data_IF_107050351078
#
_entry.id   IF_107050351078
#
_cell.length_a   1.000
_cell.length_b   1.000
_cell.length_c   1.000
_cell.angle_alpha   90.00
_cell.angle_beta   90.00
_cell.angle_gamma   90.00
#
_symmetry.space_group_name_H-M   'P 1'
#
loop_
_entity.id
_entity.type
_entity.pdbx_description
1 polymer ?
#
# COMPACT_ATOMS: atom_id res chain seq x y z
N UNK A 1 -5.82 -0.82 15.14
CA UNK A 1 -5.89 -0.62 13.73
C UNK A 1 -4.38 0.03 12.73
N UNK A 2 -3.23 0.32 14.19
CA UNK A 2 -2.10 -0.30 14.02
C UNK A 2 -1.73 -1.30 12.74
N UNK A 3 -2.12 -2.51 13.57
CA UNK A 3 -1.64 -4.04 13.10
C UNK A 3 -2.81 -4.26 11.81
N UNK A 4 -3.63 -3.82 11.51
CA UNK A 4 -4.34 -3.42 10.07
C UNK A 4 -3.21 -3.00 9.42
N UNK A 5 -3.13 -1.39 9.48
CA UNK A 5 -2.12 -1.09 8.67
C UNK A 5 -0.50 -1.74 8.37
N UNK A 6 -0.25 -1.90 9.49
CA UNK A 6 0.92 -2.91 9.34
C UNK A 6 1.03 -4.46 8.73
N UNK A 7 -0.22 -5.52 8.55
CA UNK A 7 -0.78 -6.31 7.90
C UNK A 7 -0.88 -5.96 6.40
N UNK A 8 -1.66 -5.18 6.19
CA UNK A 8 -1.72 -4.39 4.37
C UNK A 8 -0.48 -4.38 4.34
N UNK A 9 0.64 -3.54 5.06
CA UNK A 9 1.85 -2.90 4.08
C UNK A 9 2.36 -4.46 4.01
N UNK A 10 2.85 -4.96 4.98
CA UNK A 10 3.49 -6.35 4.60
C UNK A 10 3.07 -7.14 3.34
N UNK A 11 1.58 -7.30 3.36
CA UNK A 11 0.96 -8.65 2.17
C UNK A 11 1.53 -7.55 0.74
N UNK A 12 1.26 -6.14 0.86
CA UNK A 12 1.49 -5.97 -0.37
C UNK A 12 2.90 -5.17 -0.71
N UNK A 13 3.55 -5.43 0.29
CA UNK A 13 4.98 -5.70 0.13
C UNK A 13 5.48 -7.04 -0.82
N UNK A 14 5.05 -8.11 0.15
CA UNK A 14 5.06 -9.68 -0.44
C UNK A 14 4.69 -9.50 -1.43
N UNK A 15 3.60 -9.13 -2.15
CA UNK A 15 3.07 -9.03 -3.21
C UNK A 15 3.58 -8.52 -4.53
N UNK A 16 4.54 -7.64 -4.15
CA UNK A 16 5.18 -6.75 -5.13
C UNK A 16 6.59 -7.49 -5.35
N UNK A 17 7.06 -8.24 -4.31
CA UNK A 17 8.19 -9.36 -4.26
C UNK A 17 8.07 -10.81 -4.86
N UNK A 18 6.93 -10.92 -5.04
CA UNK A 18 6.40 -12.53 -5.49
C UNK A 18 5.97 -11.95 -6.89
N UNK A 19 5.75 -10.66 -7.49
CA UNK A 19 5.48 -10.16 -9.11
C UNK A 19 6.89 -9.85 -9.60
N UNK A 20 7.86 -9.71 -8.81
CA UNK A 20 9.31 -9.17 -9.08
C UNK A 20 9.03 -7.85 -10.01
N UNK A 21 8.10 -7.30 -9.35
CA UNK A 21 7.85 -5.41 -9.24
C UNK A 21 9.26 -5.19 -8.81
N UNK A 22 9.84 -4.29 -9.24
CA UNK A 22 11.23 -3.47 -8.95
C UNK A 22 10.91 -2.33 -8.48
N UNK A 23 11.34 -1.72 -7.54
CA UNK A 23 11.05 -0.30 -7.03
C UNK A 23 12.01 0.59 -7.48
N UNK A 24 11.27 1.94 -8.02
CA UNK A 24 11.98 3.10 -8.54
C UNK A 24 12.75 4.13 -7.49
N UNK A 25 14.41 3.56 -7.51
CA UNK A 25 15.02 4.38 -6.65
C UNK A 25 14.99 5.77 -6.77
N UNK A 26 14.06 6.43 -7.55
CA UNK A 26 13.74 8.11 -7.45
C UNK A 26 12.68 8.42 -6.48
N UNK A 27 11.64 7.63 -6.08
CA UNK A 27 10.59 7.52 -5.70
C UNK A 27 10.59 7.78 -4.31
N UNK A 28 10.29 8.76 -3.38
CA UNK A 28 10.50 8.78 -2.05
C UNK A 28 9.47 7.84 -1.04
N UNK A 29 8.45 7.56 -1.64
CA UNK A 29 7.42 6.03 -1.07
C UNK A 29 7.09 4.83 -2.34
N UNK A 30 7.72 3.54 -1.41
CA UNK A 30 7.62 2.64 -2.20
C UNK A 30 5.92 2.29 -2.81
N UNK A 31 6.24 1.57 -3.54
CA UNK A 31 4.60 1.15 -3.99
C UNK A 31 3.78 0.39 -3.28
N UNK A 32 4.74 -0.54 -2.08
CA UNK A 32 3.86 -0.67 -1.22
C UNK A 32 3.54 0.01 -0.17
N UNK A 33 3.61 0.81 -0.08
CA UNK A 33 3.14 2.41 0.61
C UNK A 33 2.18 2.99 0.19
N UNK A 34 1.86 2.85 -1.28
CA UNK A 34 1.22 3.70 -2.11
C UNK A 34 -0.16 2.99 -1.97
N UNK A 35 -0.11 1.60 -2.05
CA UNK A 35 -0.94 0.44 -2.47
C UNK A 35 -1.83 -0.01 -0.85
N UNK A 36 -0.73 0.60 0.29
CA UNK A 36 -1.44 0.28 1.68
C UNK A 36 -2.20 1.67 2.19
N UNK A 37 -1.91 2.82 1.61
CA UNK A 37 -2.56 3.99 1.82
C UNK A 37 -4.40 4.00 0.97
N UNK A 38 -4.21 3.61 -0.17
CA UNK A 38 -5.31 3.31 -1.24
C UNK A 38 -6.13 2.73 -0.49
N UNK A 39 -5.60 1.30 0.07
CA UNK A 39 -6.45 -0.05 0.50
C UNK A 39 -7.28 0.75 2.14
N UNK A 40 -6.06 1.06 3.00
CA UNK A 40 -6.94 2.10 4.17
C UNK A 40 -7.80 3.49 3.81
N UNK A 41 -7.23 3.96 2.45
CA UNK A 41 -8.60 4.80 2.29
C UNK A 41 -9.37 4.06 2.26
N UNK A 42 -9.48 3.53 1.20
CA UNK A 42 -10.56 2.76 0.56
C UNK A 42 -11.49 2.07 1.74
N UNK A 43 -10.87 1.82 2.58
CA UNK A 43 -11.59 0.54 4.05
C UNK A 43 -12.19 1.62 4.66
N UNK A 44 -11.57 2.65 5.14
CA UNK A 44 -12.18 3.69 6.31
C UNK A 44 -13.25 4.92 5.70
N UNK A 45 -12.90 4.95 4.30
CA UNK A 45 -13.45 6.61 3.27
C UNK A 45 -14.78 6.16 2.67
N UNK A 46 -15.02 4.43 2.40
CA UNK A 46 -15.96 3.95 1.70
C UNK A 46 -16.53 4.75 0.17
N UNK A 47 -15.87 5.43 -0.14
CA UNK A 47 -16.04 6.64 -1.42
C UNK A 47 -16.21 8.04 -1.39
N UNK A 48 -15.16 8.32 -0.41
CA UNK A 48 -14.80 9.46 -0.50
C UNK A 48 -13.49 9.85 -0.85
N UNK A 49 -12.86 8.86 -1.27
CA UNK A 49 -11.03 9.21 -1.31
C UNK A 49 -10.52 9.04 -2.63
N UNK A 50 -10.37 9.43 -3.29
CA UNK A 50 -9.74 10.16 -4.66
C UNK A 50 -10.23 10.49 -6.09
N UNK A 51 -10.99 11.91 -5.28
CA UNK A 51 -10.36 13.00 -6.04
C UNK A 51 -10.19 14.09 -5.31
#
# INVERSE_FOLDING_TARGET
MEDLITTILVLCDALLKALNIKEDPQVKMNNAEVMTVGLVAAYFFRGRALL
#
